data_IF_176665703416
#
_entry.id   IF_176665703416
#
_cell.length_a   1.000
_cell.length_b   1.000
_cell.length_c   1.000
_cell.angle_alpha   90.00
_cell.angle_beta   90.00
_cell.angle_gamma   90.00
#
_symmetry.space_group_name_H-M   'P 1'
#
loop_
_entity.id
_entity.type
_entity.pdbx_description
1 polymer ?
#
# COMPACT_ATOMS: atom_id res chain seq x y z
N UNK A 1 -26.74 -12.02 -18.23
CA UNK A 1 -25.34 -13.20 -19.03
C UNK A 1 -25.22 -13.18 -17.30
N UNK A 2 -24.34 -14.47 -16.88
CA UNK A 2 -24.04 -14.26 -15.33
C UNK A 2 -22.74 -13.94 -15.41
N UNK A 3 -22.00 -12.90 -14.51
CA UNK A 3 -21.16 -12.20 -14.14
C UNK A 3 -19.48 -13.03 -14.34
N UNK A 4 -18.72 -12.76 -14.94
CA UNK A 4 -17.58 -13.55 -14.57
C UNK A 4 -16.83 -12.97 -13.61
N UNK A 5 -16.06 -13.90 -13.42
CA UNK A 5 -14.96 -13.90 -11.63
C UNK A 5 -13.89 -12.90 -12.16
N UNK A 6 -13.45 -12.55 -13.41
CA UNK A 6 -13.03 -11.35 -13.20
C UNK A 6 -13.62 -10.09 -13.19
N UNK A 7 -15.03 -10.12 -13.83
CA UNK A 7 -15.98 -9.00 -13.79
C UNK A 7 -16.07 -8.63 -12.22
N UNK A 8 -16.33 -9.44 -11.28
CA UNK A 8 -16.27 -9.66 -9.96
C UNK A 8 -15.12 -8.83 -9.36
N UNK A 9 -13.97 -9.44 -9.58
CA UNK A 9 -12.72 -9.06 -8.94
C UNK A 9 -12.59 -7.23 -9.78
N UNK A 10 -12.87 -7.07 -10.20
CA UNK A 10 -12.42 -5.56 -11.72
C UNK A 10 -14.18 -4.77 -10.43
N UNK A 11 -14.72 -5.29 -10.32
CA UNK A 11 -15.73 -4.58 -9.77
C UNK A 11 -15.20 -3.98 -8.65
N UNK A 12 -15.09 -5.27 -7.66
CA UNK A 12 -14.67 -4.77 -6.05
C UNK A 12 -13.60 -3.99 -5.91
N UNK A 13 -12.61 -4.23 -6.87
CA UNK A 13 -11.37 -3.21 -6.73
C UNK A 13 -11.58 -2.05 -7.34
N UNK A 14 -12.40 -1.76 -8.20
CA UNK A 14 -13.20 -0.36 -8.72
C UNK A 14 -14.01 0.00 -7.70
N UNK A 15 -14.36 -0.79 -6.54
CA UNK A 15 -15.22 0.14 -5.67
C UNK A 15 -14.77 0.58 -4.40
N UNK A 16 -13.36 0.00 -3.99
CA UNK A 16 -12.96 0.30 -2.67
C UNK A 16 -11.37 1.23 -3.55
N UNK A 17 -10.51 1.18 -4.16
CA UNK A 17 -9.33 1.84 -4.67
C UNK A 17 -9.65 2.70 -5.44
N UNK A 18 -10.50 2.62 -6.73
CA UNK A 18 -10.82 3.82 -7.54
C UNK A 18 -11.59 4.72 -7.74
N UNK A 19 -13.24 4.33 -7.62
CA UNK A 19 -14.33 4.98 -7.59
C UNK A 19 -15.34 4.26 -6.94
N UNK A 20 -16.11 5.03 -5.99
CA UNK A 20 -17.29 4.41 -6.10
C UNK A 20 -18.29 6.16 -5.21
N UNK A 21 -19.64 5.89 -4.79
CA UNK A 21 -20.19 6.96 -4.70
C UNK A 21 -19.86 7.80 -3.80
N UNK A 22 -19.88 9.04 -3.69
CA UNK A 22 -19.15 10.21 -2.67
C UNK A 22 -18.17 10.35 -2.77
N UNK A 23 -17.09 9.50 -2.90
CA UNK A 23 -15.67 9.35 -2.53
C UNK A 23 -15.41 7.86 -2.87
N UNK A 24 -14.04 7.60 -3.16
CA UNK A 24 -13.30 6.53 -2.77
C UNK A 24 -13.07 6.08 -1.52
N UNK A 25 -13.09 4.95 -1.09
CA UNK A 25 -13.32 3.81 0.09
C UNK A 25 -11.99 3.84 0.68
N UNK A 26 -11.15 3.37 0.12
CA UNK A 26 -9.84 2.50 0.37
C UNK A 26 -8.49 3.46 -0.70
N UNK A 27 -8.53 4.76 -0.73
CA UNK A 27 -7.45 5.40 -1.23
C UNK A 27 -6.21 4.98 -1.12
N UNK A 28 -5.62 4.26 -2.02
CA UNK A 28 -4.11 3.39 -1.57
C UNK A 28 -2.89 4.24 -1.85
N UNK A 29 -2.85 5.20 -1.00
CA UNK A 29 -1.98 6.64 -1.11
C UNK A 29 -1.34 6.76 -0.25
N UNK A 30 -0.19 7.03 0.73
CA UNK A 30 0.42 7.29 1.97
C UNK A 30 -0.45 8.99 2.41
N UNK A 31 0.01 9.70 1.14
CA UNK A 31 -0.94 11.22 1.22
C UNK A 31 -1.56 11.28 2.32
N UNK A 32 -2.62 10.16 1.46
CA UNK A 32 -4.19 10.14 1.90
C UNK A 32 -4.41 10.21 3.46
N UNK A 33 -3.86 8.85 3.72
CA UNK A 33 -3.72 8.55 5.34
C UNK A 33 -2.88 9.70 5.92
N UNK A 34 -2.12 10.26 5.91
CA UNK A 34 -1.04 11.44 6.62
C UNK A 34 -1.56 12.85 6.58
N UNK A 35 -2.31 12.98 5.14
CA UNK A 35 -2.42 14.44 4.90
C UNK A 35 -3.96 14.95 4.18
N UNK A 36 -4.65 13.85 4.10
CA UNK A 36 -6.07 14.05 3.47
C UNK A 36 -6.47 14.33 2.14
N UNK A 37 -4.79 14.25 1.36
CA UNK A 37 -4.84 14.61 0.26
C UNK A 37 -4.02 13.59 -0.72
N UNK A 38 -4.53 13.55 -1.89
CA UNK A 38 -3.15 12.53 -3.40
C UNK A 38 -2.59 13.62 -3.73
N UNK A 39 -1.24 13.03 -3.85
CA UNK A 39 0.11 14.19 -3.98
C UNK A 39 0.29 15.33 -2.58
N UNK A 40 0.18 14.76 -1.86
CA UNK A 40 0.52 15.28 -0.57
C UNK A 40 2.19 15.32 -0.50
N UNK A 41 2.54 16.18 0.65
CA UNK A 41 4.27 15.98 0.65
C UNK A 41 4.80 14.21 0.46
N UNK A 42 4.16 13.28 1.26
CA UNK A 42 4.50 12.11 1.20
C UNK A 42 5.38 11.89 -0.12
N UNK A 43 4.33 12.21 -1.13
CA UNK A 43 4.69 11.55 -3.06
C UNK A 43 6.36 11.89 -3.03
N UNK A 44 6.51 13.25 -2.31
CA UNK A 44 8.09 14.16 -2.68
C UNK A 44 8.83 13.26 -2.21
N UNK A 45 8.77 13.30 -0.66
CA UNK A 45 9.51 12.57 0.35
C UNK A 45 9.98 10.77 0.40
N UNK A 46 8.72 10.27 -0.45
CA UNK A 46 8.91 8.56 -0.69
C UNK A 46 9.73 9.16 -2.08
N UNK A 47 9.57 9.69 -3.15
CA UNK A 47 10.38 9.99 -4.37
C UNK A 47 11.81 10.54 -4.77
N UNK A 48 11.99 10.89 -3.30
CA UNK A 48 13.51 10.92 -2.82
C UNK A 48 14.26 10.23 -2.33
N UNK A 49 13.82 8.74 -1.32
CA UNK A 49 14.00 7.43 -1.55
C UNK A 49 14.45 6.64 -2.45
N UNK A 50 13.81 7.08 -3.30
CA UNK A 50 13.83 6.15 -4.83
C UNK A 50 14.91 6.68 -5.58
N UNK A 51 14.87 7.93 -6.28
CA UNK A 51 16.13 8.78 -6.40
C UNK A 51 17.50 8.52 -5.75
N UNK A 52 17.70 8.19 -4.94
CA UNK A 52 18.70 7.42 -4.45
C UNK A 52 19.53 6.34 -4.97
N UNK A 53 18.92 5.59 -5.53
CA UNK A 53 18.83 4.27 -6.42
C UNK A 53 18.57 4.57 -7.86
N UNK A 54 18.08 5.60 -8.27
CA UNK A 54 18.15 6.06 -9.43
C UNK A 54 16.59 5.21 -10.34
N UNK A 55 15.53 5.12 -9.41
CA UNK A 55 14.60 4.77 -9.60
C UNK A 55 13.27 5.67 -9.70
N UNK A 56 12.45 5.47 -10.69
CA UNK A 56 11.53 6.56 -11.18
C UNK A 56 10.26 5.67 -10.95
N UNK A 57 9.08 6.10 -10.56
CA UNK A 57 7.93 5.21 -10.50
C UNK A 57 6.86 5.87 -11.71
N UNK A 58 6.44 4.81 -12.66
CA UNK A 58 6.15 5.22 -14.10
C UNK A 58 4.36 5.24 -14.10
N UNK A 59 3.74 4.03 -13.23
CA UNK A 59 2.40 3.47 -13.14
C UNK A 59 1.56 4.18 -12.45
N UNK A 60 2.16 4.66 -11.24
CA UNK A 60 1.42 5.26 -10.25
C UNK A 60 2.50 6.51 -9.18
N UNK A 61 1.68 6.94 -8.43
CA UNK A 61 2.69 7.62 -7.74
C UNK A 61 3.61 7.17 -6.73
N UNK A 62 4.67 7.45 -6.66
CA UNK A 62 5.77 7.46 -5.45
C UNK A 62 5.42 6.95 -4.11
N UNK A 63 4.10 7.00 -3.77
CA UNK A 63 3.52 6.75 -2.57
C UNK A 63 2.21 6.00 -2.57
N UNK A 64 2.03 5.38 -3.57
CA UNK A 64 1.05 4.50 -3.60
C UNK A 64 1.45 3.03 -3.25
N UNK A 65 0.81 2.35 -2.86
CA UNK A 65 1.05 1.20 -1.47
C UNK A 65 1.64 0.19 -2.70
N UNK A 66 1.25 -0.06 -4.09
CA UNK A 66 1.85 -0.87 -4.95
C UNK A 66 3.41 -0.48 -5.23
N UNK A 67 3.77 0.18 -5.57
CA UNK A 67 5.31 1.48 -5.44
C UNK A 67 6.04 1.48 -4.54
N UNK A 68 5.79 1.57 -3.21
CA UNK A 68 6.35 1.32 -1.88
C UNK A 68 6.58 0.04 -1.37
N UNK A 69 5.39 -1.16 -1.75
CA UNK A 69 5.76 -2.36 -1.42
C UNK A 69 6.83 -3.25 -2.84
N UNK A 70 6.78 -2.29 -4.11
CA UNK A 70 8.01 -2.98 -5.01
C UNK A 70 9.00 -2.26 -5.10
N UNK A 71 9.07 -1.06 -4.68
CA UNK A 71 10.67 -0.37 -3.81
C UNK A 71 11.03 -1.17 -2.73
N UNK A 72 10.95 -1.68 -1.74
CA UNK A 72 10.75 -2.43 -0.64
C UNK A 72 11.49 -3.73 -1.31
N UNK A 73 10.90 -4.67 -1.96
CA UNK A 73 11.28 -5.56 -2.23
C UNK A 73 12.75 -5.69 -3.17
N UNK A 74 12.69 -4.13 -3.75
CA UNK A 74 14.32 -3.95 -4.71
C UNK A 74 15.15 -3.44 -3.50
N UNK A 75 14.86 -3.46 -2.39
CA UNK A 75 16.16 -2.71 -1.56
C UNK A 75 16.64 -3.75 -1.09
N UNK A 76 15.75 -4.99 -0.57
CA UNK A 76 15.69 -6.50 -0.49
C UNK A 76 16.77 -7.29 -1.24
N UNK A 77 16.10 -7.34 -2.55
CA UNK A 77 16.59 -7.63 -3.77
C UNK A 77 18.20 -6.94 -3.83
N UNK A 78 18.83 -6.42 -3.59
CA UNK A 78 20.01 -5.34 -3.73
C UNK A 78 20.94 -5.25 -2.47
N UNK A 79 20.16 -6.75 -1.34
CA UNK A 79 20.85 -6.56 0.15
C UNK A 79 21.04 -5.02 0.95
N UNK A 80 20.33 -4.04 0.71
CA UNK A 80 19.86 -3.00 1.06
C UNK A 80 19.11 -3.47 2.57
N UNK A 81 19.40 -3.80 3.70
CA UNK A 81 18.15 -4.45 4.42
C UNK A 81 18.26 -3.64 5.57
N UNK A 82 18.92 -2.29 6.27
CA UNK A 82 19.05 -1.41 6.80
C UNK A 82 18.05 -0.68 6.20
N UNK A 83 18.09 -0.08 5.51
CA UNK A 83 17.24 0.75 4.30
C UNK A 83 15.86 0.25 4.05
N UNK A 84 15.54 -0.61 3.74
CA UNK A 84 14.25 -1.40 3.73
C UNK A 84 13.96 -1.68 5.23
N UNK A 85 14.29 -1.77 5.92
CA UNK A 85 13.68 -1.60 7.29
C UNK A 85 13.52 -0.09 7.76
N UNK A 86 14.34 1.02 7.98
CA UNK A 86 13.49 2.35 7.55
C UNK A 86 12.53 2.58 6.81
N UNK A 87 12.80 2.32 5.40
CA UNK A 87 11.46 2.59 4.75
C UNK A 87 10.42 1.96 5.19
N UNK A 88 10.55 0.40 5.47
CA UNK A 88 8.75 0.07 5.55
C UNK A 88 8.73 0.82 6.92
N UNK A 89 9.20 1.04 8.28
CA UNK A 89 8.98 1.59 9.41
C UNK A 89 8.01 3.22 8.87
N UNK A 90 9.16 3.92 8.14
CA UNK A 90 8.67 5.29 7.91
C UNK A 90 7.33 5.06 6.81
N UNK A 91 7.03 4.58 6.03
CA UNK A 91 6.44 4.59 4.39
C UNK A 91 5.56 3.69 4.84
N UNK A 92 5.51 2.64 5.29
CA UNK A 92 4.65 1.15 5.30
C UNK A 92 3.53 1.22 6.47
N UNK A 93 4.17 1.17 7.73
CA UNK A 93 3.69 0.78 8.83
C UNK A 93 2.91 2.02 9.38
N UNK A 94 3.41 3.19 8.66
CA UNK A 94 2.94 4.37 9.31
C UNK A 94 1.60 4.44 8.97
N UNK A 95 0.71 3.44 7.29
CA UNK A 95 -0.44 4.53 7.37
C UNK A 95 -0.98 3.35 6.67
N UNK A 96 -0.44 1.88 6.26
CA UNK A 96 -1.46 0.85 5.60
C UNK A 96 -1.97 -0.13 6.66
N UNK A 97 -2.01 0.23 7.99
CA UNK A 97 -2.60 0.50 9.06
C UNK A 97 -4.12 0.09 8.96
N UNK A 98 -4.30 1.35 8.51
CA UNK A 98 -5.65 2.69 8.33
C UNK A 98 -6.49 2.31 6.80
N UNK A 99 -5.47 1.46 5.94
CA UNK A 99 -5.73 1.21 4.56
C UNK A 99 -6.40 -0.05 4.54
N UNK A 100 -5.80 -0.96 5.57
CA UNK A 100 -6.71 -2.43 6.00
C UNK A 100 -7.83 -1.95 6.71
N UNK A 101 -8.18 -1.42 7.43
CA UNK A 101 -8.78 -0.77 8.40
C UNK A 101 -10.09 -0.68 7.05
N UNK A 102 -9.84 0.43 6.10
CA UNK A 102 -10.74 1.13 5.38
C UNK A 102 -11.12 -0.01 4.38
N UNK A 103 -10.22 -0.62 3.86
CA UNK A 103 -10.56 -2.08 3.04
C UNK A 103 -11.46 -3.03 3.63
N UNK A 104 -11.14 -3.44 4.66
CA UNK A 104 -12.17 -4.30 5.40
C UNK A 104 -13.22 -4.06 6.18
N UNK A 105 -13.61 -2.61 6.31
CA UNK A 105 -14.95 -1.55 6.64
C UNK A 105 -15.71 -1.13 5.25
N UNK A 106 -14.82 -1.31 3.87
CA UNK A 106 -15.66 -0.82 2.65
C UNK A 106 -15.81 -1.67 1.65
N UNK A 107 -15.09 -3.06 1.66
CA UNK A 107 -15.08 -3.82 0.78
C UNK A 107 -16.52 -4.31 0.45
N UNK A 108 -16.52 -4.09 -0.98
CA UNK A 108 -17.91 -4.75 -1.73
C UNK A 108 -18.22 -6.41 -1.88
N UNK A 109 -17.53 -7.13 -1.26
CA UNK A 109 -17.46 -8.65 -1.97
C UNK A 109 -16.41 -9.39 -1.31
N UNK A 110 -15.96 -10.46 -1.57
CA UNK A 110 -15.35 -11.76 -0.91
C UNK A 110 -13.51 -10.89 -1.36
N UNK A 111 -13.48 -11.04 -2.25
CA UNK A 111 -11.93 -10.95 -3.15
C UNK A 111 -11.24 -9.58 -2.29
N UNK A 112 -11.69 -8.19 -2.21
CA UNK A 112 -11.14 -7.43 -2.09
C UNK A 112 -11.02 -7.28 -0.26
N UNK A 113 -11.80 -8.07 0.36
CA UNK A 113 -11.53 -8.18 1.72
C UNK A 113 -10.48 -9.41 2.00
N UNK A 114 -10.42 -10.45 1.43
CA UNK A 114 -9.42 -11.29 1.44
C UNK A 114 -8.19 -10.72 1.29
N UNK A 115 -7.94 -10.04 0.53
CA UNK A 115 -6.85 -9.04 0.00
C UNK A 115 -6.67 -7.99 1.37
N UNK A 116 -7.24 -7.82 2.01
CA UNK A 116 -7.57 -6.28 3.14
C UNK A 116 -6.93 -8.10 3.85
N UNK A 117 -7.14 -8.77 4.20
CA UNK A 117 -6.72 -9.90 5.61
C UNK A 117 -5.32 -10.06 5.11
N UNK A 118 -5.28 -10.97 3.96
CA UNK A 118 -3.88 -11.21 3.43
C UNK A 118 -2.85 -10.14 4.03
N UNK A 119 -2.95 -8.59 3.02
CA UNK A 119 -2.19 -7.54 3.56
C UNK A 119 -1.83 -7.20 4.90
N UNK A 120 -3.00 -7.63 5.84
CA UNK A 120 -3.28 -7.53 7.35
C UNK A 120 -2.35 -8.68 7.81
N UNK A 121 -2.10 -9.81 7.31
CA UNK A 121 -1.36 -10.74 7.95
C UNK A 121 -0.21 -10.68 7.79
N UNK A 122 -0.09 -10.35 6.31
CA UNK A 122 1.73 -9.58 5.90
C UNK A 122 2.44 -8.96 6.61
N UNK A 123 1.57 -7.65 7.05
CA UNK A 123 1.79 -6.54 8.05
C UNK A 123 2.15 -6.65 9.38
N UNK A 124 1.41 -7.54 10.00
CA UNK A 124 1.14 -8.04 10.98
C UNK A 124 2.90 -9.27 11.68
N UNK A 125 3.09 -10.03 10.39
CA UNK A 125 4.79 -10.39 10.38
C UNK A 125 5.60 -9.65 10.08
N UNK A 126 5.38 -8.72 9.29
CA UNK A 126 6.87 -7.77 9.24
C UNK A 126 6.74 -7.19 10.20
N UNK A 127 6.07 -6.41 10.82
CA UNK A 127 6.30 -5.75 12.11
C UNK A 127 6.83 -7.10 13.22
N UNK A 128 6.40 -8.03 13.20
CA UNK A 128 6.90 -8.97 14.03
C UNK A 128 8.45 -8.97 13.88
N UNK A 129 8.96 -9.37 12.44
CA UNK A 129 10.27 -9.46 12.00
C UNK A 129 11.38 -8.26 12.42
N UNK A 130 10.76 -7.47 11.65
CA UNK A 130 11.42 -5.94 11.71
C UNK A 130 11.83 -5.41 13.55
N UNK A 131 10.63 -5.53 14.05
CA UNK A 131 10.59 -4.49 15.45
C UNK A 131 10.60 -5.72 16.72
N UNK A 132 10.01 -6.46 16.78
CA UNK A 132 10.23 -7.80 18.00
C UNK A 132 11.83 -8.72 18.16
N UNK A 133 11.98 -9.14 16.52
CA UNK A 133 13.40 -10.41 16.50
C UNK A 133 14.76 -9.40 16.74
N UNK A 134 14.60 -8.41 16.36
CA UNK A 134 16.07 -7.42 16.19
C UNK A 134 16.32 -6.50 17.58
N UNK A 135 15.91 -7.38 19.04
CA UNK A 135 16.15 -6.75 20.22
C UNK A 135 17.19 -7.86 20.85
#
# INVERSE_FOLDING_TARGET
MAESNYDKVATEFTSCFINDYKHVKCPPYESWYRERTVYGISVQRVLEEYIKYGIYPKKQLADHISTELEFTSFLLFVEQEDEARKFIKEHIVSWVPKLIEDILANSKGEYTKLLGIALKQFLDYTIQTIFVVNR
#
